data_IF_994410974912
#
_entry.id   IF_994410974912
#
_cell.length_a   1.000
_cell.length_b   1.000
_cell.length_c   1.000
_cell.angle_alpha   90.00
_cell.angle_beta   90.00
_cell.angle_gamma   90.00
#
_symmetry.space_group_name_H-M   'P 1'
#
loop_
_entity.id
_entity.type
_entity.pdbx_description
1 polymer ?
#
# COMPACT_ATOMS: atom_id res chain seq x y z
N UNK A 1 -4.08 -11.77 -7.42
CA UNK A 1 -3.83 -12.21 -6.50
C UNK A 1 -5.48 -12.64 -5.60
N UNK A 2 -7.06 -12.25 -5.99
CA UNK A 2 -7.92 -12.46 -5.27
C UNK A 2 -8.34 -13.78 -6.63
N UNK A 3 -9.00 -14.47 -5.88
CA UNK A 3 -10.11 -15.72 -6.14
C UNK A 3 -10.92 -15.36 -7.59
N UNK A 4 -11.30 -13.98 -7.40
CA UNK A 4 -12.30 -13.97 -8.57
C UNK A 4 -11.80 -12.79 -9.38
N UNK A 5 -10.52 -12.33 -9.42
CA UNK A 5 -10.04 -10.91 -10.66
C UNK A 5 -10.12 -11.72 -11.63
N UNK A 6 -10.17 -10.69 -12.51
CA UNK A 6 -10.26 -10.94 -13.87
C UNK A 6 -8.87 -11.65 -14.56
N UNK A 7 -8.66 -12.65 -15.65
CA UNK A 7 -7.55 -13.31 -16.20
C UNK A 7 -6.97 -11.73 -16.93
N UNK A 8 -6.44 -11.07 -15.96
CA UNK A 8 -5.63 -10.13 -17.27
C UNK A 8 -4.52 -10.44 -17.61
N UNK A 9 -4.39 -9.90 -19.13
CA UNK A 9 -3.00 -10.26 -20.10
C UNK A 9 -1.54 -9.84 -19.55
N UNK A 10 -1.00 -10.65 -19.11
CA UNK A 10 0.23 -10.73 -18.49
C UNK A 10 0.63 -10.90 -16.59
N UNK A 11 -0.80 -11.41 -16.50
CA UNK A 11 -0.97 -12.01 -15.06
C UNK A 11 -0.43 -13.54 -14.90
N UNK A 12 0.01 -14.09 -13.95
CA UNK A 12 0.16 -15.67 -13.33
C UNK A 12 -1.25 -16.01 -13.28
N UNK A 13 -1.04 -17.57 -13.79
CA UNK A 13 -2.76 -18.09 -13.01
C UNK A 13 -2.35 -18.92 -12.51
N UNK A 14 -1.25 -19.79 -12.37
CA UNK A 14 -0.96 -20.70 -11.51
C UNK A 14 -1.07 -20.07 -9.62
N UNK A 15 -0.89 -20.93 -8.62
CA UNK A 15 -1.17 -20.63 -7.37
C UNK A 15 0.12 -20.33 -7.07
N UNK A 16 1.82 -21.12 -7.53
CA UNK A 16 2.64 -20.91 -7.30
C UNK A 16 3.11 -19.92 -7.80
N UNK A 17 2.88 -19.37 -9.28
CA UNK A 17 3.71 -18.46 -10.26
C UNK A 17 2.68 -16.95 -9.68
N UNK A 18 1.55 -16.91 -9.14
CA UNK A 18 0.64 -15.86 -8.49
C UNK A 18 1.50 -15.48 -7.00
N UNK A 19 2.06 -16.76 -6.29
CA UNK A 19 2.74 -16.01 -5.24
C UNK A 19 4.37 -15.60 -5.11
N UNK A 20 5.05 -16.51 -6.48
CA UNK A 20 6.51 -15.70 -6.67
C UNK A 20 6.07 -14.08 -7.56
N UNK A 21 5.19 -13.90 -7.99
CA UNK A 21 4.82 -12.77 -8.48
C UNK A 21 4.42 -11.71 -7.89
N UNK A 22 3.60 -12.38 -6.24
CA UNK A 22 3.28 -11.16 -5.35
C UNK A 22 4.66 -10.95 -4.41
N UNK A 23 5.71 -12.35 -4.20
CA UNK A 23 6.68 -11.68 -3.84
C UNK A 23 7.45 -10.51 -4.47
N UNK A 24 7.60 -10.80 -5.61
CA UNK A 24 9.01 -10.16 -6.37
C UNK A 24 7.94 -8.69 -6.38
N UNK A 25 6.66 -8.46 -6.65
CA UNK A 25 6.58 -6.83 -6.84
C UNK A 25 6.62 -6.60 -4.97
N UNK A 26 6.29 -7.33 -4.27
CA UNK A 26 6.48 -6.75 -2.94
C UNK A 26 7.69 -6.43 -2.29
N UNK A 27 8.81 -7.26 -3.37
CA UNK A 27 10.32 -6.78 -2.77
C UNK A 27 10.27 -5.71 -3.83
N UNK A 28 10.25 -5.51 -4.41
CA UNK A 28 11.20 -4.52 -5.97
C UNK A 28 10.25 -2.90 -5.78
N UNK A 29 9.08 -3.17 -5.32
CA UNK A 29 7.78 -2.08 -5.65
C UNK A 29 7.40 -1.70 -4.37
N UNK A 30 6.36 -2.96 -3.81
CA UNK A 30 5.50 -2.40 -2.90
C UNK A 30 6.78 -1.79 -0.91
N UNK A 31 7.66 -2.30 -1.46
CA UNK A 31 8.59 -1.71 0.36
C UNK A 31 8.75 -0.41 0.21
N UNK A 32 9.67 -0.13 -1.02
CA UNK A 32 10.05 0.93 -1.44
C UNK A 32 8.69 1.96 -1.58
N UNK A 33 7.66 1.61 -1.82
CA UNK A 33 6.60 2.32 -2.22
C UNK A 33 6.15 3.08 -0.82
N UNK A 34 5.67 2.00 -0.14
CA UNK A 34 5.12 2.05 1.21
C UNK A 34 6.98 3.34 2.07
N UNK A 35 7.27 2.96 1.96
CA UNK A 35 8.73 3.99 2.46
C UNK A 35 8.48 5.51 1.86
N UNK A 36 8.54 5.63 0.77
CA UNK A 36 8.20 6.75 0.04
C UNK A 36 6.83 7.67 0.79
N UNK A 37 5.85 7.08 0.62
CA UNK A 37 4.65 7.50 1.43
C UNK A 37 4.72 7.79 3.09
N UNK A 38 5.61 6.66 3.40
CA UNK A 38 5.53 6.99 5.01
C UNK A 38 6.49 8.61 5.16
N UNK A 39 7.62 8.47 4.36
CA UNK A 39 8.25 10.05 4.79
C UNK A 39 7.35 11.06 4.49
N UNK A 40 6.30 11.09 3.54
CA UNK A 40 5.44 11.66 3.03
C UNK A 40 4.28 12.21 4.31
N UNK A 41 3.88 11.28 4.88
CA UNK A 41 3.09 10.79 6.22
C UNK A 41 3.45 11.69 7.22
N UNK A 42 4.71 11.35 7.38
CA UNK A 42 5.42 12.16 8.51
C UNK A 42 5.58 13.64 8.60
N UNK A 43 5.75 14.11 6.97
CA UNK A 43 5.39 15.69 6.77
C UNK A 43 4.04 16.65 7.18
N UNK A 44 2.48 15.59 7.07
CA UNK A 44 1.60 16.36 7.18
C UNK A 44 1.39 15.95 8.40
N UNK A 45 1.46 14.61 9.63
CA UNK A 45 1.30 14.77 10.60
C UNK A 45 1.27 16.19 11.77
N UNK A 46 0.27 16.27 12.74
CA UNK A 46 -0.52 17.48 13.42
C UNK A 46 -1.19 18.64 12.03
N UNK A 47 -0.86 18.19 11.55
CA UNK A 47 -2.42 19.35 10.54
C UNK A 47 -3.64 19.55 10.84
N UNK A 48 -4.31 18.20 11.05
CA UNK A 48 -4.86 18.09 11.18
C UNK A 48 -6.06 16.64 12.01
N UNK A 49 -6.42 16.90 13.43
CA UNK A 49 -6.49 15.54 13.88
C UNK A 49 -7.18 14.58 13.44
N UNK A 50 -8.10 14.70 12.24
CA UNK A 50 -8.79 13.86 11.50
C UNK A 50 -7.94 12.96 10.83
N UNK A 51 -7.15 13.86 10.13
CA UNK A 51 -5.85 13.07 8.87
C UNK A 51 -4.54 12.33 10.10
N UNK A 52 -4.54 12.75 11.06
CA UNK A 52 -3.65 11.66 11.66
C UNK A 52 -4.11 10.77 12.46
N UNK A 53 -5.70 10.52 12.24
CA UNK A 53 -5.91 9.37 12.57
C UNK A 53 -5.91 8.26 11.95
N UNK A 54 -6.13 9.00 10.56
CA UNK A 54 -5.88 8.48 8.80
C UNK A 54 -4.45 7.81 8.74
N UNK A 55 -3.86 8.38 9.41
CA UNK A 55 -1.98 8.26 9.09
C UNK A 55 -2.16 7.08 10.15
N UNK A 56 -2.12 7.29 10.88
CA UNK A 56 -2.21 5.92 11.87
C UNK A 56 -2.57 4.93 11.57
N UNK A 57 -3.77 4.90 10.84
CA UNK A 57 -4.51 3.69 10.12
C UNK A 57 -3.46 2.88 8.93
N UNK A 58 -3.15 3.92 8.33
CA UNK A 58 -2.22 3.82 7.37
C UNK A 58 -1.18 2.62 7.38
N UNK A 59 -0.11 3.28 8.55
CA UNK A 59 1.18 3.23 8.65
C UNK A 59 0.36 1.55 9.50
N UNK A 60 -0.45 1.33 10.26
CA UNK A 60 -0.59 -0.02 10.62
C UNK A 60 -1.15 -1.08 10.06
N UNK A 61 -1.85 -0.51 8.89
CA UNK A 61 -2.11 -1.30 7.48
C UNK A 61 -0.81 -1.93 6.75
N UNK A 62 0.28 -0.31 6.66
CA UNK A 62 1.89 -1.15 5.97
C UNK A 62 2.24 -2.31 7.08
N UNK A 63 2.15 -2.07 7.88
CA UNK A 63 2.58 -3.35 9.21
C UNK A 63 1.71 -4.84 8.99
N UNK A 64 0.39 -4.77 8.76
CA UNK A 64 0.07 -5.67 8.19
C UNK A 64 0.67 -5.94 7.04
N UNK A 65 0.24 -5.72 5.94
CA UNK A 65 0.67 -5.99 4.32
C UNK A 65 1.64 -6.17 4.71
N UNK A 66 3.14 -5.56 5.20
CA UNK A 66 4.86 -6.44 5.52
C UNK A 66 4.53 -8.11 5.99
N UNK A 67 3.64 -7.86 7.03
CA UNK A 67 3.69 -9.64 7.54
C UNK A 67 2.97 -10.39 6.19
N UNK A 68 1.83 -9.90 6.27
CA UNK A 68 1.04 -10.60 4.86
C UNK A 68 2.32 -11.09 3.79
N UNK A 69 2.41 -10.13 2.80
CA UNK A 69 3.48 -10.26 1.87
C UNK A 69 5.13 -11.53 2.14
N UNK A 70 5.28 -10.92 3.61
CA UNK A 70 6.50 -12.34 4.03
C UNK A 70 6.14 -13.53 4.13
N UNK A 71 4.93 -13.59 4.98
CA UNK A 71 4.39 -14.81 5.52
C UNK A 71 3.84 -15.75 3.77
N UNK A 72 3.89 -15.36 2.65
CA UNK A 72 3.10 -15.99 1.48
C UNK A 72 3.77 -17.07 0.98
N UNK A 73 5.37 -17.86 1.23
CA UNK A 73 5.77 -18.58 0.88
C UNK A 73 5.80 -19.68 1.91
N UNK A 74 5.48 -19.28 3.35
CA UNK A 74 5.14 -20.05 4.98
C UNK A 74 4.40 -20.60 4.64
N UNK A 75 2.83 -19.80 4.35
CA UNK A 75 1.37 -20.06 4.84
C UNK A 75 1.34 -21.73 3.58
N UNK A 76 0.87 -23.02 5.28
CA UNK A 76 0.10 -24.16 4.08
C UNK A 76 -1.27 -24.00 3.31
N UNK A 77 -1.53 -23.02 3.28
CA UNK A 77 -2.86 -22.59 2.65
C UNK A 77 -2.43 -21.38 1.42
N UNK A 78 -1.84 -21.79 0.68
CA UNK A 78 -1.10 -20.64 -0.22
C UNK A 78 -2.34 -19.56 -0.81
N UNK A 79 -3.22 -20.49 -0.84
CA UNK A 79 -4.75 -20.05 -1.86
C UNK A 79 -5.27 -19.13 -1.07
N UNK A 80 -5.88 -19.24 0.17
CA UNK A 80 -6.50 -18.65 0.97
C UNK A 80 -5.67 -17.32 1.59
N UNK A 81 -4.32 -17.56 1.69
CA UNK A 81 -3.24 -16.74 2.01
C UNK A 81 -3.28 -15.44 1.32
N UNK A 82 -3.29 -16.13 -0.14
CA UNK A 82 -2.83 -15.08 -1.65
C UNK A 82 -4.30 -14.50 -1.43
N UNK A 83 -5.31 -14.86 -1.14
CA UNK A 83 -6.64 -14.01 -1.66
C UNK A 83 -6.80 -13.06 -0.17
N UNK A 84 -6.15 -12.99 0.90
CA UNK A 84 -6.51 -12.55 1.92
C UNK A 84 -5.68 -11.09 1.97
N UNK A 85 -4.42 -11.02 1.50
CA UNK A 85 -3.13 -10.95 1.21
C UNK A 85 -3.71 -9.25 0.32
N UNK A 86 -4.46 -10.43 -1.35
CA UNK A 86 -4.78 -9.04 -2.38
C UNK A 86 -5.96 -8.06 -1.89
N UNK A 87 -6.71 -9.13 -0.62
CA UNK A 87 -8.06 -7.82 -0.23
C UNK A 87 -7.68 -6.97 0.22
N UNK A 88 -6.63 -7.42 1.45
CA UNK A 88 -5.85 -6.28 2.30
C UNK A 88 -4.94 -5.07 1.66
N UNK A 89 -4.29 -5.41 0.17
CA UNK A 89 -3.90 -4.30 -0.69
C UNK A 89 -4.82 -3.72 -1.16
N UNK A 90 -6.26 -4.11 -1.61
CA UNK A 90 -6.74 -3.13 -2.50
C UNK A 90 -7.56 -2.42 -1.97
N UNK A 91 -7.94 -3.28 0.06
CA UNK A 91 -8.88 -2.39 0.98
C UNK A 91 -7.92 -1.04 1.10
N UNK A 92 -6.48 -1.28 1.38
CA UNK A 92 -5.73 -0.42 1.70
C UNK A 92 -5.45 0.97 0.45
N UNK A 93 -4.94 0.28 -0.61
CA UNK A 93 -5.22 1.25 -1.49
C UNK A 93 -6.68 2.16 -2.21
N UNK A 94 -7.63 1.46 -2.20
CA UNK A 94 -8.68 2.22 -2.03
C UNK A 94 -8.86 3.36 -0.99
N UNK A 95 -8.41 3.22 0.63
CA UNK A 95 -8.28 4.21 1.42
C UNK A 95 -7.58 5.12 1.24
N UNK A 96 -6.79 5.36 0.24
CA UNK A 96 -5.33 5.80 -0.10
C UNK A 96 -6.26 6.85 -0.58
N UNK A 97 -6.95 6.46 -1.85
CA UNK A 97 -7.42 7.12 -3.22
C UNK A 97 -8.08 8.28 -2.72
N UNK A 98 -9.10 7.36 -2.21
CA UNK A 98 -10.73 7.87 -1.67
C UNK A 98 -10.68 8.69 -0.69
N UNK A 99 -10.07 8.57 0.20
CA UNK A 99 -9.76 9.41 2.21
C UNK A 99 -8.21 10.02 2.30
N UNK A 100 -7.34 9.03 2.21
CA UNK A 100 -6.14 10.12 2.39
C UNK A 100 -5.53 11.18 1.67
N UNK A 101 -5.64 10.68 0.72
CA UNK A 101 -4.89 11.76 -0.50
C UNK A 101 -5.56 12.68 -0.59
N UNK A 102 -7.20 12.82 -1.05
CA UNK A 102 -7.84 14.14 -0.48
C UNK A 102 -7.71 14.29 0.80
N UNK A 103 -7.98 13.95 1.83
CA UNK A 103 -7.48 14.82 3.03
C UNK A 103 -6.63 15.40 2.88
N UNK A 104 -5.36 15.47 2.76
CA UNK A 104 -3.97 15.77 2.70
C UNK A 104 -4.20 16.83 1.46
N UNK A 105 -4.72 16.43 0.54
CA UNK A 105 -5.09 17.89 -0.49
C UNK A 105 -6.01 19.19 -0.19
N UNK A 106 -6.81 18.66 0.87
CA UNK A 106 -7.90 19.52 1.14
C UNK A 106 -6.77 20.31 2.79
N UNK A 107 -5.96 19.49 3.26
CA UNK A 107 -5.90 20.13 4.68
C UNK A 107 -4.43 20.89 4.54
N UNK A 108 -3.63 20.41 3.56
CA UNK A 108 -2.20 21.05 3.09
C UNK A 108 -2.20 22.23 2.49
N UNK A 109 -0.84 23.26 3.43
CA UNK A 109 -1.14 24.53 2.51
C UNK A 109 -0.40 24.40 1.22
N UNK A 110 -0.36 25.46 0.15
CA UNK A 110 -0.17 25.41 -0.81
C UNK A 110 1.81 25.19 -0.82
N UNK A 111 2.32 25.59 0.15
CA UNK A 111 3.80 26.12 0.33
C UNK A 111 4.02 24.21 0.59
N UNK A 112 3.77 23.29 1.63
CA UNK A 112 3.61 22.31 2.07
C UNK A 112 3.37 21.19 0.45
N UNK A 113 2.54 21.59 0.35
CA UNK A 113 2.02 20.51 -1.25
C UNK A 113 3.68 20.86 -2.03
N UNK A 114 3.95 21.98 -2.23
CA UNK A 114 5.27 21.99 -2.94
C UNK A 114 6.07 21.23 -2.41
N UNK A 115 6.72 21.65 -0.95
CA UNK A 115 7.77 20.54 -0.18
C UNK A 115 7.37 19.03 -0.91
N UNK A 116 5.95 18.42 -0.61
CA UNK A 116 5.33 17.23 -0.96
C UNK A 116 5.90 17.04 -2.43
N UNK A 117 5.67 17.54 -3.36
CA UNK A 117 5.99 17.43 -4.79
C UNK A 117 7.45 17.01 -4.93
N UNK A 118 8.25 18.38 -4.27
CA UNK A 118 10.02 18.25 -4.18
C UNK A 118 10.31 16.88 -3.44
N UNK A 119 9.67 16.58 -2.42
CA UNK A 119 10.23 15.12 -2.18
C UNK A 119 10.08 13.77 -2.82
N UNK A 120 8.79 14.31 -3.45
CA UNK A 120 8.41 13.19 -4.96
C UNK A 120 9.00 13.18 -6.31
N UNK A 121 9.94 14.41 -6.51
CA UNK A 121 10.68 14.77 -7.69
C UNK A 121 12.08 14.13 -7.37
N UNK A 122 12.42 14.13 -6.05
CA UNK A 122 13.80 13.65 -6.19
C UNK A 122 14.59 12.37 -6.50
N UNK A 123 13.64 11.98 -7.35
CA UNK A 123 14.60 10.32 -7.77
C UNK A 123 15.93 10.14 -8.94
#
# INVERSE_FOLDING_TARGET
MQKDAPAYKGLPTGLEEKAAYASNFYEEDLVTHFAEEEKILKMVVGIQPALDVLIEAIFNEHQELHSLFKLINENPDLAVHLNETGKKLEDHVRKEERELFPMIQESCTEEMMIAIDKSLSAK
#
